data_IF_054042413193
#
_entry.id   IF_054042413193
#
_cell.length_a   1.000
_cell.length_b   1.000
_cell.length_c   1.000
_cell.angle_alpha   90.00
_cell.angle_beta   90.00
_cell.angle_gamma   90.00
#
_symmetry.space_group_name_H-M   'P 1'
#
loop_
_entity.id
_entity.type
_entity.pdbx_description
1 polymer ?
#
# COMPACT_ATOMS: atom_id res chain seq x y z
N UNK A 1 -2.52 17.05 -52.58
CA UNK A 1 -2.81 15.91 -51.50
C UNK A 1 -2.02 15.56 -50.67
N UNK A 2 0.00 15.72 -50.70
CA UNK A 2 0.54 15.21 -49.94
C UNK A 2 0.93 15.79 -48.50
N UNK A 3 0.57 17.20 -48.59
CA UNK A 3 -0.02 18.17 -47.20
C UNK A 3 -1.10 17.79 -46.37
N UNK A 4 -2.26 16.99 -46.88
CA UNK A 4 -3.12 16.64 -45.73
C UNK A 4 -3.04 14.90 -45.03
N UNK A 5 -2.08 14.25 -45.89
CA UNK A 5 -1.65 12.84 -45.14
C UNK A 5 -0.10 13.45 -44.26
N UNK A 6 0.29 14.52 -44.62
CA UNK A 6 1.31 14.61 -43.40
C UNK A 6 0.61 15.24 -42.01
N UNK A 7 0.02 15.95 -42.05
CA UNK A 7 -0.55 16.70 -41.12
C UNK A 7 -1.56 15.49 -40.11
N UNK A 8 -2.65 14.70 -41.11
CA UNK A 8 -2.99 13.65 -40.25
C UNK A 8 -1.96 13.03 -39.53
N UNK A 9 -0.78 12.29 -39.94
CA UNK A 9 0.14 11.82 -39.41
C UNK A 9 0.65 12.28 -38.13
N UNK A 10 0.91 13.55 -38.23
CA UNK A 10 1.33 14.31 -36.44
C UNK A 10 0.41 14.57 -35.87
N UNK A 11 -1.05 14.56 -36.12
CA UNK A 11 -1.80 14.63 -35.74
C UNK A 11 -2.12 13.36 -34.53
N UNK A 12 -2.47 12.34 -35.16
CA UNK A 12 -2.05 10.52 -34.91
C UNK A 12 -0.66 10.46 -33.78
N UNK A 13 0.58 11.39 -34.59
CA UNK A 13 1.57 10.75 -33.52
C UNK A 13 1.27 11.71 -32.01
N UNK A 14 0.79 12.96 -31.87
CA UNK A 14 0.78 13.53 -31.01
C UNK A 14 -0.93 13.25 -30.20
N UNK A 15 -2.20 12.26 -30.77
CA UNK A 15 -2.56 11.91 -29.78
C UNK A 15 -2.49 10.88 -29.52
N UNK A 16 -1.01 10.11 -29.77
CA UNK A 16 -0.71 8.83 -29.45
C UNK A 16 0.45 9.03 -28.21
N UNK A 17 0.77 10.08 -28.41
CA UNK A 17 1.68 10.59 -27.33
C UNK A 17 0.64 11.12 -25.88
N UNK A 18 -0.52 11.22 -25.72
CA UNK A 18 -1.55 11.46 -25.01
C UNK A 18 -1.72 10.60 -24.14
N UNK A 19 -1.65 9.01 -24.97
CA UNK A 19 -1.81 7.89 -24.11
C UNK A 19 -0.73 7.25 -22.92
N UNK A 20 -0.38 8.23 -22.35
CA UNK A 20 0.09 8.20 -20.68
C UNK A 20 -0.43 7.15 -20.38
N UNK A 21 -0.08 5.97 -20.47
CA UNK A 21 -0.71 5.16 -19.18
C UNK A 21 -0.23 5.47 -17.99
N UNK A 22 -0.71 5.77 -17.30
CA UNK A 22 -0.58 6.29 -15.79
C UNK A 22 -0.62 4.69 -15.44
N UNK A 23 0.88 4.29 -15.82
CA UNK A 23 1.35 3.21 -14.49
C UNK A 23 1.44 3.74 -12.89
N UNK A 24 1.02 2.24 -12.51
CA UNK A 24 0.69 2.87 -10.69
C UNK A 24 1.36 1.37 -10.28
N UNK A 25 1.86 1.56 -9.16
CA UNK A 25 2.69 0.66 -8.17
C UNK A 25 1.55 0.62 -7.02
N UNK A 26 0.94 -0.85 -6.64
CA UNK A 26 0.79 -1.18 -5.41
C UNK A 26 1.53 -2.50 -5.35
N UNK A 27 0.66 -3.13 -3.80
CA UNK A 27 0.30 -4.03 -3.49
C UNK A 27 -0.38 -5.21 -3.46
N UNK A 28 -0.19 -6.13 -4.55
CA UNK A 28 -1.21 -7.60 -4.19
C UNK A 28 -1.02 -7.70 -2.81
N UNK A 29 -2.18 -8.09 -2.28
CA UNK A 29 -2.24 -8.86 -1.00
C UNK A 29 -3.47 -10.39 -0.92
N UNK A 30 -2.74 -11.09 -0.44
CA UNK A 30 -3.96 -12.26 -0.15
C UNK A 30 -4.47 -12.75 0.67
N UNK A 31 -5.60 -11.95 1.17
CA UNK A 31 -6.14 -11.40 1.93
C UNK A 31 -6.51 -13.56 2.71
N UNK A 32 -7.10 -13.48 4.21
CA UNK A 32 -7.07 -14.71 4.76
C UNK A 32 -8.64 -15.63 4.26
N UNK A 33 -8.63 -16.76 3.78
CA UNK A 33 -9.80 -17.37 2.66
C UNK A 33 -11.21 -16.99 4.01
N UNK A 34 -11.28 -16.75 5.11
CA UNK A 34 -11.89 -17.11 5.87
C UNK A 34 -13.01 -15.47 6.07
N UNK A 35 -12.66 -14.79 5.52
CA UNK A 35 -12.96 -13.15 5.88
C UNK A 35 -12.62 -12.39 4.01
N UNK A 36 -13.93 -11.89 4.09
CA UNK A 36 -14.30 -10.79 2.88
C UNK A 36 -14.08 -9.74 3.68
N UNK A 37 -13.06 -9.09 2.65
CA UNK A 37 -11.88 -7.91 2.66
C UNK A 37 -12.93 -6.84 1.46
N UNK A 38 -13.40 -5.97 1.79
CA UNK A 38 -14.00 -4.74 0.63
C UNK A 38 -13.02 -4.02 0.93
N UNK A 39 -13.04 -2.67 -0.44
CA UNK A 39 -12.16 -1.96 -0.67
C UNK A 39 -13.26 -0.68 0.31
N UNK A 40 -12.57 -0.19 1.16
CA UNK A 40 -13.09 0.59 2.66
C UNK A 40 -12.87 2.42 1.57
N UNK A 41 -11.99 2.70 1.08
CA UNK A 41 -11.19 4.18 1.01
C UNK A 41 -10.32 3.90 -0.17
N UNK A 42 -10.54 4.67 -1.38
CA UNK A 42 -9.18 5.11 -2.46
C UNK A 42 -9.28 6.87 -2.54
N UNK A 43 -7.98 7.11 -2.66
CA UNK A 43 -7.86 8.40 -2.83
C UNK A 43 -6.22 8.48 -4.12
N UNK A 44 -6.38 9.38 -4.91
CA UNK A 44 -4.83 9.54 -5.53
C UNK A 44 -5.20 11.15 -5.59
N UNK A 45 -3.83 11.49 -5.25
CA UNK A 45 -3.79 13.10 -5.07
C UNK A 45 -2.00 13.39 -5.43
N UNK A 46 -2.00 13.88 -6.74
CA UNK A 46 -0.45 14.17 -7.34
C UNK A 46 0.07 12.66 -7.41
N UNK A 47 1.57 12.65 -6.75
CA UNK A 47 1.98 11.78 -6.38
C UNK A 47 2.13 10.50 -5.37
N UNK A 48 0.87 10.73 -4.84
CA UNK A 48 0.43 9.76 -4.08
C UNK A 48 -1.11 9.02 -4.21
N UNK A 49 -0.79 7.63 -3.80
CA UNK A 49 -2.42 7.24 -3.88
C UNK A 49 -2.50 6.09 -2.71
N UNK A 50 -3.79 6.35 -1.77
CA UNK A 50 -3.83 5.22 -0.69
C UNK A 50 -5.03 4.83 -1.19
N UNK A 51 -5.38 3.27 -0.67
CA UNK A 51 -6.22 2.21 -0.78
C UNK A 51 -6.16 1.77 0.79
N UNK A 52 -7.13 1.73 1.12
CA UNK A 52 -8.21 1.24 2.33
C UNK A 52 -9.08 -0.14 2.28
N UNK A 53 -8.79 -0.91 3.06
CA UNK A 53 -9.59 -2.23 2.95
C UNK A 53 -10.05 -2.47 4.29
N UNK A 54 -10.91 -3.09 4.49
CA UNK A 54 -12.02 -3.34 5.90
C UNK A 54 -12.59 -4.69 5.83
N UNK A 55 -12.55 -5.21 6.73
CA UNK A 55 -13.60 -6.78 6.57
C UNK A 55 -15.28 -6.27 6.26
N UNK A 56 -15.86 -7.00 5.58
CA UNK A 56 -17.01 -6.86 5.06
C UNK A 56 -18.36 -6.38 6.35
N UNK A 57 -18.92 -5.49 6.19
CA UNK A 57 -19.46 -4.54 7.16
C UNK A 57 -18.82 -3.60 7.69
N UNK A 58 -18.24 -3.39 7.66
CA UNK A 58 -16.63 -2.41 8.45
C UNK A 58 -16.77 -0.94 7.25
N UNK A 59 -16.40 0.05 7.48
CA UNK A 59 -16.22 1.16 6.35
C UNK A 59 -14.70 1.78 7.35
N UNK A 60 -14.57 2.80 6.20
CA UNK A 60 -13.23 3.68 6.18
C UNK A 60 -12.98 4.27 7.78
N UNK A 61 -14.13 5.08 8.15
CA UNK A 61 -13.96 5.42 9.19
C UNK A 61 -14.70 4.53 10.88
N UNK A 62 -15.23 3.52 10.60
CA UNK A 62 -15.64 2.39 11.45
C UNK A 62 -14.98 1.08 11.59
N UNK A 63 -13.94 0.73 11.82
CA UNK A 63 -13.09 -0.56 11.63
C UNK A 63 -12.41 -0.77 12.74
N UNK A 64 -12.31 -2.32 13.06
CA UNK A 64 -11.60 -2.48 14.04
C UNK A 64 -9.89 -3.23 13.01
N UNK A 65 -10.09 -3.80 12.21
CA UNK A 65 -9.47 -4.14 11.28
C UNK A 65 -9.13 -3.61 10.34
N UNK A 66 -8.11 -3.22 9.65
CA UNK A 66 -7.51 -2.42 8.61
C UNK A 66 -6.55 -3.00 7.61
N UNK A 67 -6.37 -2.81 6.45
CA UNK A 67 -4.95 -2.90 5.88
C UNK A 67 -4.85 -1.64 4.82
N UNK A 68 -4.06 -0.65 4.61
CA UNK A 68 -4.17 0.38 4.17
C UNK A 68 -2.44 0.49 3.13
N UNK A 69 -2.51 0.53 2.04
CA UNK A 69 -1.88 0.27 0.74
C UNK A 69 -1.71 2.09 0.54
N UNK A 70 -0.54 2.01 0.73
CA UNK A 70 -0.08 3.76 0.24
C UNK A 70 1.47 4.00 -0.67
N UNK A 71 1.12 4.34 -1.93
CA UNK A 71 2.10 4.55 -3.26
C UNK A 71 2.51 5.59 -2.92
N UNK A 72 4.27 6.29 -3.20
CA UNK A 72 4.63 7.38 -2.98
C UNK A 72 5.57 7.40 -4.38
N UNK A 73 4.88 7.62 -5.61
CA UNK A 73 5.47 8.05 -6.73
C UNK A 73 6.40 8.97 -6.77
N UNK A 74 7.64 8.51 -7.50
CA UNK A 74 9.06 9.10 -6.91
C UNK A 74 9.59 9.70 -6.28
N UNK A 75 9.05 8.99 -4.73
CA UNK A 75 10.11 8.71 -3.40
C UNK A 75 11.25 8.00 -3.94
N UNK A 76 12.53 8.62 -3.87
CA UNK A 76 13.86 8.15 -4.13
C UNK A 76 14.72 8.02 -2.44
N UNK A 77 13.41 8.05 -1.31
CA UNK A 77 14.15 8.45 0.17
C UNK A 77 14.66 7.18 0.38
N UNK A 78 15.95 6.73 0.71
CA UNK A 78 16.46 5.18 1.28
C UNK A 78 15.69 5.05 2.28
N UNK A 79 15.19 3.46 2.50
CA UNK A 79 14.14 2.87 3.16
C UNK A 79 14.27 2.83 4.59
N UNK A 80 15.43 2.80 4.88
CA UNK A 80 15.72 3.33 6.88
C UNK A 80 15.28 4.47 6.99
N UNK A 81 15.62 5.62 5.75
CA UNK A 81 15.48 7.16 5.97
C UNK A 81 13.79 7.26 6.23
N UNK A 82 12.74 6.60 5.20
CA UNK A 82 11.74 7.04 4.80
C UNK A 82 10.68 5.75 6.08
N UNK A 83 11.20 4.80 6.57
CA UNK A 83 11.01 4.31 8.07
C UNK A 83 10.71 5.19 8.86
N UNK A 84 11.85 5.80 9.31
CA UNK A 84 12.42 6.61 10.27
C UNK A 84 11.48 8.11 10.63
N UNK A 85 10.86 8.52 9.49
CA UNK A 85 10.03 9.57 8.89
C UNK A 85 8.81 9.19 9.43
N UNK A 86 8.38 7.89 8.97
CA UNK A 86 6.88 7.84 8.81
C UNK A 86 6.38 7.09 10.46
N UNK A 87 7.32 6.04 10.73
CA UNK A 87 7.54 5.17 12.42
C UNK A 87 7.62 6.51 13.41
N UNK A 88 8.68 7.88 13.00
CA UNK A 88 8.78 9.10 14.35
C UNK A 88 7.32 9.94 13.93
N UNK A 89 6.75 10.29 12.45
CA UNK A 89 5.62 10.77 12.62
C UNK A 89 4.26 9.84 13.44
N UNK A 90 3.94 8.47 13.21
CA UNK A 90 3.19 7.66 13.85
C UNK A 90 3.31 7.46 15.54
N UNK A 91 5.10 7.70 16.22
CA UNK A 91 5.42 7.77 17.80
C UNK A 91 4.78 8.70 18.06
N UNK A 92 5.05 10.23 17.48
CA UNK A 92 4.45 11.68 18.13
C UNK A 92 3.15 11.59 18.46
N UNK A 93 2.37 10.81 17.41
CA UNK A 93 0.63 10.52 17.71
C UNK A 93 0.15 9.85 18.82
N UNK A 94 0.60 8.93 18.79
CA UNK A 94 0.75 7.97 19.83
C UNK A 94 2.41 7.54 20.42
N UNK A 95 2.81 8.18 21.48
CA UNK A 95 3.95 7.40 22.13
C UNK A 95 3.78 6.24 22.96
N UNK A 96 2.40 5.59 23.20
CA UNK A 96 2.87 4.59 24.24
C UNK A 96 3.07 2.92 23.83
N UNK A 97 3.57 3.29 22.34
CA UNK A 97 4.28 1.79 22.19
C UNK A 97 5.87 2.35 21.40
N UNK A 98 6.47 1.44 21.08
CA UNK A 98 8.03 1.91 20.46
C UNK A 98 7.64 0.61 18.88
N UNK A 99 8.51 0.76 17.71
CA UNK A 99 8.35 0.24 16.73
C UNK A 99 9.51 -0.73 17.04
N UNK A 100 9.43 -2.21 16.59
CA UNK A 100 10.40 -3.34 16.97
C UNK A 100 10.76 -3.55 15.49
N UNK A 101 11.72 -3.10 14.69
CA UNK A 101 12.20 -4.11 13.53
C UNK A 101 12.60 -5.62 13.19
N UNK A 102 11.44 -6.07 12.49
CA UNK A 102 11.23 -7.60 12.03
C UNK A 102 12.00 -7.39 10.61
N UNK A 103 11.91 -7.13 9.93
CA UNK A 103 13.07 -7.53 9.01
C UNK A 103 13.10 -6.01 8.11
N UNK A 104 14.83 -5.95 7.92
CA UNK A 104 15.64 -4.60 7.17
C UNK A 104 16.41 -4.80 6.26
N UNK A 105 16.07 -4.66 5.02
CA UNK A 105 17.19 -4.55 4.08
C UNK A 105 17.44 -3.30 3.07
N UNK A 106 18.38 -3.66 2.13
CA UNK A 106 18.39 -2.27 1.69
C UNK A 106 16.55 -1.66 1.02
N UNK A 107 15.94 -2.98 0.10
CA UNK A 107 14.55 -2.69 -0.53
C UNK A 107 13.48 -2.69 0.45
N UNK A 108 13.48 -3.22 1.42
CA UNK A 108 12.59 -3.23 2.06
C UNK A 108 12.64 -3.25 3.95
N UNK A 109 11.64 -2.99 4.57
CA UNK A 109 11.71 -3.09 6.09
C UNK A 109 10.19 -3.46 6.36
N UNK A 110 10.13 -4.53 7.80
CA UNK A 110 9.17 -4.52 8.37
C UNK A 110 8.97 -4.25 9.52
N UNK A 111 8.02 -3.39 10.31
CA UNK A 111 8.06 -3.15 11.58
C UNK A 111 6.94 -3.07 12.48
N UNK A 112 6.97 -3.64 13.27
CA UNK A 112 5.67 -3.89 14.23
C UNK A 112 5.69 -3.32 15.44
N UNK A 113 4.33 -2.86 15.99
CA UNK A 113 4.21 -2.37 17.35
C UNK A 113 2.38 -2.83 18.09
N UNK A 114 2.53 -2.41 19.48
CA UNK A 114 1.20 -2.34 19.79
C UNK A 114 1.64 -0.94 20.52
N UNK A 115 -0.36 -0.52 20.66
CA UNK A 115 0.15 0.94 21.30
C UNK A 115 -1.40 0.83 22.52
N UNK A 116 -1.37 1.52 23.54
CA UNK A 116 -2.36 1.89 24.38
C UNK A 116 -3.31 3.12 23.76
N UNK A 117 -4.41 2.90 24.43
CA UNK A 117 -5.42 4.52 24.43
C UNK A 117 -4.30 5.79 24.98
N UNK A 118 -3.91 6.82 24.22
CA UNK A 118 -3.73 8.03 24.23
C UNK A 118 -4.25 8.84 23.69
N UNK A 119 -4.66 10.10 24.46
CA UNK A 119 -5.70 11.02 24.25
C UNK A 119 -6.42 10.69 23.69
N UNK A 120 -6.97 11.32 22.37
CA UNK A 120 -8.05 11.00 21.40
C UNK A 120 -7.68 9.82 21.21
N UNK A 121 -6.41 9.31 20.67
CA UNK A 121 -5.88 8.19 19.73
C UNK A 121 -6.42 6.72 20.38
N UNK A 122 -7.12 6.00 19.54
CA UNK A 122 -7.42 4.39 20.16
C UNK A 122 -6.50 3.77 20.00
N UNK A 123 -5.70 2.75 21.01
CA UNK A 123 -4.78 2.04 21.01
C UNK A 123 -4.72 1.16 19.79
N UNK A 124 -3.91 0.51 19.16
CA UNK A 124 -4.36 -0.81 18.32
C UNK A 124 -2.46 -1.49 18.28
N UNK A 125 -2.75 -2.67 17.78
CA UNK A 125 -1.56 -3.04 16.85
C UNK A 125 -1.47 -3.11 15.71
N UNK A 126 -0.12 -3.24 15.16
CA UNK A 126 0.21 -3.10 13.47
C UNK A 126 1.32 -3.56 13.31
N UNK A 127 1.60 -3.90 12.11
CA UNK A 127 2.26 -4.27 10.63
C UNK A 127 2.60 -3.09 9.93
N UNK A 128 3.87 -2.70 9.47
CA UNK A 128 3.99 -1.75 8.98
C UNK A 128 5.35 -2.41 7.99
N UNK A 129 4.69 -2.70 6.23
CA UNK A 129 6.23 -2.56 5.51
C UNK A 129 5.72 -1.34 5.01
N UNK A 130 7.41 -1.57 4.58
CA UNK A 130 7.70 -0.12 3.26
C UNK A 130 8.79 -1.39 2.39
N UNK A 131 8.33 -1.34 1.25
CA UNK A 131 9.27 -1.72 -0.06
C UNK A 131 9.41 -0.58 -1.19
N UNK A 132 10.80 -0.80 -1.86
CA UNK A 132 11.40 -0.25 -2.80
C UNK A 132 10.49 -0.45 -4.12
N UNK A 133 9.82 0.05 -4.70
CA UNK A 133 9.37 -0.02 -5.86
C UNK A 133 10.38 0.35 -6.89
N UNK A 134 9.86 0.05 -8.42
CA UNK A 134 10.00 0.64 -9.57
C UNK A 134 10.10 2.32 -9.88
N UNK A 135 9.31 2.41 -9.03
CA UNK A 135 8.68 4.31 -9.70
C UNK A 135 8.38 4.66 -8.26
N UNK A 136 9.39 4.40 -7.00
CA UNK A 136 8.87 5.01 -5.74
C UNK A 136 9.14 3.87 -4.45
N UNK A 137 8.56 4.49 -3.60
CA UNK A 137 7.89 3.57 -2.08
C UNK A 137 6.51 3.56 -1.73
N UNK A 138 6.23 2.14 -1.68
CA UNK A 138 4.91 1.71 -1.39
C UNK A 138 5.33 1.00 0.03
N UNK A 139 3.95 1.49 0.61
CA UNK A 139 3.84 0.97 1.89
C UNK A 139 2.43 -0.42 2.18
N UNK A 140 2.40 -0.78 2.72
CA UNK A 140 1.66 -1.87 3.66
C UNK A 140 1.33 -1.87 4.70
N UNK A 141 0.02 -0.85 5.44
CA UNK A 141 -0.02 -1.48 6.89
C UNK A 141 -1.47 -1.78 7.65
N UNK A 142 -1.13 -3.21 7.62
CA UNK A 142 -2.24 -3.41 8.79
C UNK A 142 -2.14 -3.46 10.31
N UNK A 143 -3.52 -2.96 10.78
CA UNK A 143 -3.90 -2.56 12.04
C UNK A 143 -5.00 -3.05 12.37
N UNK A 144 -4.91 -3.36 13.78
CA UNK A 144 -5.69 -4.19 14.60
C UNK A 144 -5.80 -3.29 16.10
N UNK A 145 -7.00 -3.18 16.20
CA UNK A 145 -7.66 -2.23 17.19
C UNK A 145 -7.82 -3.10 18.64
N UNK A 146 -7.97 -4.79 18.15
CA UNK A 146 -8.30 -5.88 19.52
C UNK A 146 -7.11 -6.37 19.27
N UNK A 147 -5.79 -6.32 20.66
CA UNK A 147 -4.83 -6.45 20.95
C UNK A 147 -4.28 -8.23 20.88
N UNK A 148 -5.86 -8.92 21.53
CA UNK A 148 -5.88 -9.81 21.58
C UNK A 148 -6.15 -11.40 20.44
N UNK A 149 -6.73 -10.28 19.49
CA UNK A 149 -7.25 -10.84 17.90
C UNK A 149 -5.88 -10.78 17.30
N UNK A 150 -5.23 -10.00 17.30
CA UNK A 150 -4.00 -9.43 17.10
C UNK A 150 -2.62 -10.17 17.00
N UNK A 151 -2.55 -10.35 18.60
CA UNK A 151 -1.63 -11.37 18.69
C UNK A 151 -1.91 -12.77 18.55
N UNK A 152 -3.28 -13.27 18.82
CA UNK A 152 -3.63 -14.35 17.86
C UNK A 152 -3.42 -15.07 16.74
N UNK A 153 -3.69 -13.63 15.98
CA UNK A 153 -3.56 -13.78 14.15
C UNK A 153 -1.91 -13.55 13.45
N UNK A 154 -1.39 -12.89 14.21
CA UNK A 154 0.34 -12.53 14.41
C UNK A 154 1.20 -13.22 13.58
N UNK A 155 1.25 -14.15 13.61
CA UNK A 155 2.19 -15.33 12.48
C UNK A 155 1.49 -15.28 10.74
N UNK A 156 0.18 -14.75 11.11
CA UNK A 156 -0.57 -15.43 9.95
C UNK A 156 -0.26 -13.83 9.32
N UNK A 157 -0.76 -13.06 9.67
CA UNK A 157 -0.90 -11.47 9.02
C UNK A 157 0.45 -11.30 8.97
N UNK A 158 1.50 -11.78 9.61
CA UNK A 158 2.66 -11.32 9.31
C UNK A 158 3.29 -12.11 8.00
N UNK A 159 3.37 -12.99 7.69
CA UNK A 159 3.40 -13.73 6.62
C UNK A 159 2.67 -13.16 5.23
N UNK A 160 1.51 -12.65 5.77
CA UNK A 160 1.03 -12.10 4.60
C UNK A 160 1.47 -10.90 3.95
N UNK A 161 1.69 -9.92 5.12
CA UNK A 161 2.02 -8.84 4.88
C UNK A 161 4.03 -8.90 4.16
N UNK A 162 4.44 -9.90 4.67
CA UNK A 162 5.88 -10.29 4.01
C UNK A 162 5.36 -10.97 2.68
N UNK A 163 4.69 -11.83 2.36
CA UNK A 163 4.31 -12.40 1.14
C UNK A 163 3.91 -11.67 -0.22
N UNK A 164 3.23 -10.42 0.54
CA UNK A 164 2.52 -9.49 -0.32
C UNK A 164 3.53 -9.02 -1.39
N UNK A 165 2.91 -9.19 -2.79
CA UNK A 165 3.77 -9.07 -4.29
C UNK A 165 3.32 -7.09 -4.38
N UNK A 166 4.38 -6.54 -4.86
CA UNK A 166 4.69 -5.24 -5.55
C UNK A 166 4.23 -5.79 -6.88
N UNK A 167 3.22 -4.67 -7.79
CA UNK A 167 2.37 -4.90 -8.85
C UNK A 167 2.91 -3.67 -9.37
N UNK A 168 3.32 -3.18 -10.90
CA UNK A 168 3.07 -2.20 -11.36
C UNK A 168 2.63 -2.70 -12.83
N UNK A 169 1.11 -1.94 -13.44
CA UNK A 169 0.36 -1.87 -14.44
C UNK A 169 1.02 -1.98 -15.44
N UNK A 170 2.33 -1.20 -15.64
CA UNK A 170 3.37 -0.77 -17.33
C UNK A 170 4.07 -1.96 -17.29
N UNK A 171 4.60 -3.22 -16.10
CA UNK A 171 5.30 -4.29 -15.81
C UNK A 171 4.42 -5.59 -16.31
N UNK A 172 3.41 -5.75 -16.85
CA UNK A 172 2.82 -7.10 -16.67
C UNK A 172 3.55 -7.86 -16.92
N UNK A 173 3.34 -8.23 -15.65
CA UNK A 173 3.82 -9.58 -15.36
C UNK A 173 2.38 -10.57 -15.25
N UNK A 174 2.48 -11.11 -16.19
CA UNK A 174 1.24 -12.20 -16.78
C UNK A 174 1.26 -13.07 -15.61
N UNK A 175 2.14 -14.01 -15.43
CA UNK A 175 2.28 -15.32 -14.47
C UNK A 175 1.97 -14.33 -12.80
N UNK A 176 1.49 -13.64 -12.77
CA UNK A 176 1.13 -13.46 -11.21
C UNK A 176 -0.47 -12.55 -11.13
N UNK A 177 -0.66 -13.03 -12.79
CA UNK A 177 -2.40 -12.28 -13.13
C UNK A 177 -3.21 -13.79 -12.95
N UNK A 178 -2.49 -14.82 -13.08
CA UNK A 178 -3.74 -15.83 -12.89
C UNK A 178 -4.64 -16.40 -11.28
N UNK A 179 -4.09 -15.68 -10.67
CA UNK A 179 -4.86 -16.28 -9.17
C UNK A 179 -5.23 -15.28 -8.10
N UNK A 180 -5.31 -13.90 -8.65
CA UNK A 180 -5.56 -12.64 -7.74
C UNK A 180 -6.40 -11.89 -8.72
N UNK A 181 -7.68 -12.30 -7.28
CA UNK A 181 -8.83 -10.66 -7.59
C UNK A 181 -8.46 -9.59 -8.19
N UNK A 182 -8.82 -9.03 -8.81
CA UNK A 182 -7.77 -7.93 -9.42
C UNK A 182 -9.12 -6.79 -9.10
N UNK A 183 -8.22 -5.83 -8.45
CA UNK A 183 -9.12 -4.77 -7.97
C UNK A 183 -8.33 -3.63 -8.78
N UNK A 184 -8.83 -3.10 -9.95
CA UNK A 184 -8.61 -2.30 -10.48
C UNK A 184 -8.63 -1.15 -9.61
N UNK A 185 -7.87 -0.06 -9.60
CA UNK A 185 -7.66 1.22 -8.87
C UNK A 185 -7.78 2.34 -9.85
#
# INVERSE_FOLDING_TARGET
MKKVHLFSLIVCLLLMSMLSVFAYETIIIKFPNKELWVKGYYKKVGNEAILQYVPQGQSSNNWDRTVVIHSYKYSNYPINVFLSNTTGRMTKMNPTGAYKTLRLTENEAIVGRCTNNYNKVQGQCEFLRVTRGYEGIVTIHYMNKDKDDFMYHYNQWYDIIKKAKLYNSYYRDERTLDKAEYFEL
#
